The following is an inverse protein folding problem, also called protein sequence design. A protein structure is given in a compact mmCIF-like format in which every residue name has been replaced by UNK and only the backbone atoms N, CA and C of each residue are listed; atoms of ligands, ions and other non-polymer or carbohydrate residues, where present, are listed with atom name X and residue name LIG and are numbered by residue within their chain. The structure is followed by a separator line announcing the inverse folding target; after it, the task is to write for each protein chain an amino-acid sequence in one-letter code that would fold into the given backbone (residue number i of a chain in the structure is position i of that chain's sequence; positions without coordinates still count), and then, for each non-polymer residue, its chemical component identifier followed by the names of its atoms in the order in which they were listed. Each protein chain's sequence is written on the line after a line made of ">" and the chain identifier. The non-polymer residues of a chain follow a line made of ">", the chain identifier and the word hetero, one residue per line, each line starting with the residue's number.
data_IF_292367398593
#
_entry.id   IF_292367398593
#
_cell.length_a   1.000
_cell.length_b   1.000
_cell.length_c   1.000
_cell.angle_alpha   90.00
_cell.angle_beta   90.00
_cell.angle_gamma   90.00
#
_symmetry.space_group_name_H-M   'P 1'
#
loop_
_entity.id
_entity.type
_entity.pdbx_description
1 polymer ?
#
# COMPACT_ATOMS: atom_id res chain seq x y z
N UNK A 1 -2.45 20.06 15.62
CA UNK A 1 -3.07 19.39 14.37
C UNK A 1 -4.44 19.17 14.87
N UNK A 2 -5.58 19.00 13.72
CA UNK A 2 -6.86 18.57 14.22
C UNK A 2 -7.66 17.60 12.58
N UNK A 3 -6.93 16.77 13.06
CA UNK A 3 -7.22 15.65 11.77
C UNK A 3 -8.27 15.41 11.81
N UNK A 4 -9.11 15.18 10.48
CA UNK A 4 -10.51 14.33 10.21
C UNK A 4 -10.13 13.01 10.65
N UNK A 5 -11.15 12.23 10.94
CA UNK A 5 -11.04 10.80 10.89
C UNK A 5 -10.40 10.12 10.15
N UNK A 6 -10.85 10.22 8.51
CA UNK A 6 -9.78 9.91 7.66
C UNK A 6 -8.73 9.90 7.74
N UNK A 7 -7.77 11.10 7.98
CA UNK A 7 -6.36 11.43 8.30
C UNK A 7 -6.30 10.80 8.87
N UNK A 8 -7.21 10.35 10.22
CA UNK A 8 -6.28 9.17 11.26
C UNK A 8 -6.08 7.77 10.89
N UNK A 9 -7.15 7.72 9.79
CA UNK A 9 -7.18 6.37 9.09
C UNK A 9 -5.50 6.29 8.40
N UNK A 10 -5.72 6.68 7.51
CA UNK A 10 -4.31 6.70 6.72
C UNK A 10 -3.22 6.64 8.02
N UNK A 11 -3.31 7.19 8.92
CA UNK A 11 -1.98 7.44 10.09
C UNK A 11 -1.72 5.91 10.23
N UNK A 12 -3.10 5.26 10.68
CA UNK A 12 -3.30 3.49 11.38
C UNK A 12 -2.75 3.03 10.03
N UNK A 13 -2.86 3.37 8.93
CA UNK A 13 -2.25 2.58 7.58
C UNK A 13 -0.93 2.43 7.27
N UNK A 14 -0.16 3.62 7.87
CA UNK A 14 1.06 3.89 8.08
C UNK A 14 1.68 3.30 9.50
N UNK A 15 1.35 3.47 10.05
CA UNK A 15 1.46 2.40 11.50
C UNK A 15 1.59 1.09 11.72
N UNK A 16 0.53 0.12 10.12
CA UNK A 16 0.45 -0.84 10.33
C UNK A 16 1.56 -1.49 8.61
N UNK A 17 1.71 -0.58 7.97
CA UNK A 17 2.71 -1.01 7.24
C UNK A 17 4.29 -1.10 7.38
N UNK A 18 4.74 0.37 8.62
CA UNK A 18 5.79 0.29 9.57
C UNK A 18 5.93 -1.15 10.35
N UNK A 19 4.79 -1.65 11.02
CA UNK A 19 4.59 -3.02 11.60
C UNK A 19 5.44 -4.45 10.80
N UNK A 20 4.50 -4.04 9.13
CA UNK A 20 4.54 -5.03 8.21
C UNK A 20 6.31 -5.35 7.60
N UNK A 21 6.60 -3.63 7.35
CA UNK A 21 7.95 -3.42 7.34
C UNK A 21 9.42 -4.18 7.99
N UNK A 22 9.26 -4.07 9.61
CA UNK A 22 9.78 -4.76 10.32
C UNK A 22 9.97 -6.57 10.55
N UNK A 23 8.48 -6.60 10.18
CA UNK A 23 8.54 -8.15 9.95
C UNK A 23 8.88 -8.49 9.11
N UNK A 24 9.26 -7.87 7.57
CA UNK A 24 9.69 -8.80 6.40
C UNK A 24 10.93 -8.56 6.68
N UNK A 25 11.26 -7.31 7.10
CA UNK A 25 12.87 -7.34 7.52
C UNK A 25 13.55 -8.34 7.96
N UNK A 26 13.04 -8.96 9.12
CA UNK A 26 13.63 -10.31 10.20
C UNK A 26 13.08 -11.17 9.30
N UNK A 27 12.71 -11.46 8.18
CA UNK A 27 12.51 -13.00 7.09
C UNK A 27 11.10 -13.60 7.57
N UNK A 28 10.01 -12.60 7.84
CA UNK A 28 8.48 -13.52 8.16
C UNK A 28 7.79 -12.71 6.57
N UNK A 29 7.57 -13.93 6.02
CA UNK A 29 6.81 -13.78 4.95
C UNK A 29 5.21 -12.92 5.70
N UNK A 30 4.78 -12.03 4.42
CA UNK A 30 3.62 -11.33 5.15
C UNK A 30 2.47 -11.60 4.80
N UNK A 31 1.45 -11.56 5.93
CA UNK A 31 0.12 -11.56 5.81
C UNK A 31 -0.79 -11.21 5.33
N UNK A 32 -1.94 -10.89 4.85
CA UNK A 32 -3.19 -10.73 4.01
C UNK A 32 -3.05 -9.06 4.31
N UNK A 33 -3.76 -8.56 5.71
CA UNK A 33 -3.81 -7.32 5.80
C UNK A 33 -1.87 -6.64 5.95
N UNK A 34 -1.16 -7.31 6.39
CA UNK A 34 0.15 -6.77 6.26
C UNK A 34 0.49 -6.23 4.80
N UNK A 35 0.38 -7.09 3.90
CA UNK A 35 0.96 -6.90 2.37
C UNK A 35 -0.05 -5.52 1.88
N UNK A 36 -1.18 -5.64 2.23
CA UNK A 36 -2.05 -4.65 2.10
C UNK A 36 -1.54 -3.07 3.06
N UNK A 37 -1.52 -3.04 4.11
CA UNK A 37 -1.05 -1.96 4.46
C UNK A 37 0.27 -1.74 3.87
N UNK A 38 0.93 -1.98 3.49
CA UNK A 38 2.50 -2.18 2.98
C UNK A 38 2.21 -1.45 1.16
N UNK A 39 1.60 -1.85 0.85
CA UNK A 39 1.28 -1.53 -0.39
C UNK A 39 0.69 -0.33 -0.35
N UNK A 40 -0.45 0.08 0.10
CA UNK A 40 -1.10 1.30 0.29
C UNK A 40 -0.77 2.24 0.68
N UNK A 41 0.72 2.07 1.91
CA UNK A 41 1.42 3.45 2.31
C UNK A 41 2.45 3.65 1.05
N UNK A 42 3.05 2.62 0.49
CA UNK A 42 4.00 3.03 -0.39
C UNK A 42 3.53 3.75 -1.69
N UNK A 43 1.91 3.67 -2.15
CA UNK A 43 1.38 4.02 -2.87
C UNK A 43 1.22 5.49 -2.66
N UNK A 44 0.44 6.12 -1.44
CA UNK A 44 -0.13 6.96 -0.47
C UNK A 44 1.15 7.97 -0.59
N UNK A 45 2.89 7.24 -0.33
CA UNK A 45 3.73 8.08 -0.01
C UNK A 45 4.53 8.72 -1.95
N UNK A 46 4.04 7.46 -2.80
CA UNK A 46 4.68 7.81 -3.86
C UNK A 46 3.31 9.17 -4.44
N UNK A 47 2.43 9.42 -4.55
CA UNK A 47 1.69 10.73 -4.53
C UNK A 47 1.87 11.57 -3.76
N UNK A 48 2.54 11.48 -2.33
CA UNK A 48 3.35 12.62 -2.18
C UNK A 48 4.33 12.81 -2.30
N UNK A 49 4.97 12.03 -3.04
CA UNK A 49 6.47 12.40 -4.12
C UNK A 49 5.76 13.16 -5.53
N UNK A 50 4.71 12.97 -5.81
CA UNK A 50 4.53 13.97 -7.11
C UNK A 50 4.25 12.90 -7.82
N UNK A 51 4.34 11.18 -8.13
CA UNK A 51 4.00 10.45 -8.84
C UNK A 51 2.62 10.63 -9.35
N UNK A 52 2.19 10.23 -10.83
CA UNK A 52 0.72 10.79 -11.33
C UNK A 52 0.40 9.19 -10.98
N UNK A 53 -0.89 9.26 -10.93
CA UNK A 53 -1.91 7.88 -10.92
C UNK A 53 -1.48 7.10 -11.37
N UNK A 54 -1.26 7.00 -12.91
CA UNK A 54 -0.82 5.93 -13.87
C UNK A 54 0.45 5.45 -13.59
N UNK A 55 1.23 6.14 -12.94
CA UNK A 55 2.69 5.58 -12.62
C UNK A 55 2.54 4.70 -11.24
N UNK A 56 1.80 5.45 -10.44
CA UNK A 56 0.93 4.38 -9.00
C UNK A 56 0.41 3.41 -8.83
N UNK A 57 -0.23 3.16 -10.31
CA UNK A 57 -1.12 1.85 -10.90
C UNK A 57 0.03 0.71 -11.01
N UNK A 58 1.20 1.29 -11.59
CA UNK A 58 2.14 0.21 -12.48
C UNK A 58 2.88 0.26 -11.26
N UNK A 59 3.62 1.01 -10.41
CA UNK A 59 4.28 1.20 -9.31
C UNK A 59 3.71 0.24 -7.94
N UNK A 60 2.37 0.05 -8.30
CA UNK A 60 1.74 -0.54 -6.95
C UNK A 60 2.01 -2.49 -6.89
N UNK A 61 2.03 -2.69 -8.26
CA UNK A 61 2.61 -3.68 -8.46
C UNK A 61 4.07 -4.89 -8.12
N UNK A 62 4.71 -3.61 -8.32
CA UNK A 62 6.32 -3.92 -7.71
C UNK A 62 6.54 -3.96 -6.36
N UNK A 63 6.08 -3.74 -5.19
CA UNK A 63 6.26 -3.55 -4.47
C UNK A 63 6.62 -4.80 -3.32
N UNK A 64 5.79 -5.55 -3.97
CA UNK A 64 5.53 -7.03 -3.06
C UNK A 64 5.77 -8.07 -4.15
N UNK A 65 6.74 -9.16 -3.88
CA UNK A 65 6.47 -10.31 -5.01
C UNK A 65 5.87 -11.59 -4.34
N UNK A 66 5.64 -12.72 -4.70
CA UNK A 66 4.84 -14.25 -4.29
C UNK A 66 5.68 -14.39 -3.30
N UNK A 67 7.13 -14.44 -3.44
CA UNK A 67 8.13 -14.83 -2.24
C UNK A 67 8.00 -14.12 -1.09
N UNK A 68 7.63 -12.48 -1.13
CA UNK A 68 7.42 -12.00 0.22
C UNK A 68 6.13 -12.08 1.20
N UNK A 69 5.05 -13.08 0.33
CA UNK A 69 4.01 -13.28 0.88
C UNK A 69 3.25 -14.69 1.48
N UNK A 70 2.67 -15.02 2.36
CA UNK A 70 2.33 -16.27 2.63
C UNK A 70 1.36 -16.73 1.48
N UNK A 71 1.52 -18.12 1.50
CA UNK A 71 0.66 -19.15 0.57
C UNK A 71 -0.76 -18.63 0.13
N UNK A 72 -1.28 -18.18 -1.03
CA UNK A 72 -2.75 -17.54 -1.40
C UNK A 72 -3.10 -16.22 -1.07
N UNK A 73 -1.49 -15.38 -0.27
CA UNK A 73 -2.50 -14.09 -0.29
C UNK A 73 -2.13 -13.43 -1.77
N UNK A 74 -1.32 -13.75 -2.65
CA UNK A 74 -1.58 -13.53 -4.15
C UNK A 74 -2.56 -13.46 -4.48
N UNK A 75 -3.38 -14.81 -4.73
CA UNK A 75 -4.16 -14.80 -5.30
C UNK A 75 -5.77 -13.89 -4.71
N UNK A 76 -5.50 -13.77 -3.33
CA UNK A 76 -6.50 -13.05 -2.60
C UNK A 76 -6.70 -11.64 -2.85
N UNK A 77 -5.36 -10.95 -2.85
CA UNK A 77 -5.37 -9.43 -3.14
C UNK A 77 -5.43 -9.37 -4.72
N UNK A 78 -6.28 -9.28 -5.45
CA UNK A 78 -6.88 -9.35 -6.80
C UNK A 78 -6.69 -7.70 -7.37
N UNK A 79 -7.14 -6.85 -6.39
CA UNK A 79 -7.05 -5.37 -6.21
C UNK A 79 -6.65 -4.62 -5.25
N UNK A 80 -5.97 -3.71 -5.08
CA UNK A 80 -6.40 -2.57 -3.93
C UNK A 80 -6.22 -1.53 -4.58
N UNK A 81 -7.01 -0.44 -3.45
CA UNK A 81 -7.75 0.61 -4.15
C UNK A 81 -7.31 1.50 -2.89
N UNK A 82 -6.95 2.92 -2.99
CA UNK A 82 -6.86 3.93 -1.84
C UNK A 82 -6.90 5.49 -2.34
N UNK A 83 -7.77 6.19 -1.84
CA UNK A 83 -7.53 7.61 -2.30
C UNK A 83 -6.51 8.19 -1.38
N UNK A 84 -5.64 8.51 -2.31
CA UNK A 84 -4.15 9.40 -2.07
C UNK A 84 -4.36 11.11 -2.53
N UNK A 85 -3.84 11.47 -1.76
CA UNK A 85 -3.61 13.20 -1.97
C UNK A 85 -2.79 13.68 -2.59
N UNK A 86 -2.80 14.06 -4.28
CA UNK A 86 -1.78 14.34 -4.99
C UNK A 86 -1.56 16.02 -4.95
N UNK A 87 -0.46 16.66 -5.59
CA UNK A 87 -0.23 18.21 -5.44
C UNK A 87 -1.47 18.53 -6.71
N UNK A 88 -2.58 17.64 -7.30
CA UNK A 88 -3.46 18.60 -7.85
C UNK A 88 -4.45 17.91 -7.54
N UNK A 89 -4.79 17.38 -5.99
CA UNK A 89 -5.88 16.98 -5.39
C UNK A 89 -6.03 15.58 -5.03
N UNK A 90 -6.91 15.35 -4.75
CA UNK A 90 -7.70 13.65 -4.05
C UNK A 90 -7.92 12.79 -5.36
N UNK A 91 -7.03 11.58 -5.35
CA UNK A 91 -7.80 10.75 -6.37
C UNK A 91 -7.00 9.44 -5.86
N UNK A 92 -8.55 8.22 -6.31
CA UNK A 92 -8.62 7.01 -6.51
C UNK A 92 -7.26 6.59 -7.29
N UNK A 93 -6.46 5.59 -6.25
CA UNK A 93 -5.67 4.57 -7.07
C UNK A 93 -5.82 3.45 -7.33
N UNK A 94 -6.15 2.21 -7.91
CA UNK A 94 -6.32 1.72 -7.99
C UNK A 94 -5.05 0.46 -8.65
N UNK A 95 -4.44 -0.19 -8.30
CA UNK A 95 -3.63 -1.29 -8.30
C UNK A 95 -4.27 -2.90 -8.31
N UNK A 96 -4.21 -3.33 -9.88
CA UNK A 96 -4.47 -4.86 -10.03
C UNK A 96 -3.62 -5.57 -9.78
N UNK A 97 -3.87 -6.76 -9.74
CA UNK A 97 -2.77 -7.51 -9.37
C UNK A 97 -1.20 -7.16 -8.51
N UNK A 98 -1.66 -6.78 -7.38
CA UNK A 98 -0.68 -5.75 -6.69
C UNK A 98 0.47 -6.95 -6.20
N UNK A 99 0.52 -8.83 -6.37
CA UNK A 99 1.77 -9.33 -6.19
C UNK A 99 1.35 -10.42 -7.07
N UNK A 100 2.95 -9.91 -8.00
CA UNK A 100 2.76 -10.32 -9.15
C UNK A 100 4.25 -11.79 -8.77
#
# INVERSE_FOLDING_TARGET
>A
MHFTEREKEKLLITVAADLARKRKARGLKLNYPEAMALIVSEIMEGARDGKTVAELMEYGGTILAREDVMEGIAEMMQEVQVEATFPDGTKLVTVHEPIR
#
